data_IF_560803398929
#
_entry.id   IF_560803398929
#
_cell.length_a   1.000
_cell.length_b   1.000
_cell.length_c   1.000
_cell.angle_alpha   90.00
_cell.angle_beta   90.00
_cell.angle_gamma   90.00
#
_symmetry.space_group_name_H-M   'P 1'
#
loop_
_entity.id
_entity.type
_entity.pdbx_description
1 polymer ?
#
# COMPACT_ATOMS: atom_id res chain seq x y z
N UNK A 1 14.49 62.57 -9.69
CA UNK A 1 14.10 61.07 -9.90
C UNK A 1 12.93 61.10 -9.08
N UNK A 2 11.98 60.06 -8.92
CA UNK A 2 11.16 59.61 -8.14
C UNK A 2 11.97 58.40 -8.35
N UNK A 3 12.04 58.05 -7.14
CA UNK A 3 12.27 56.30 -7.34
C UNK A 3 11.16 55.26 -7.43
N UNK A 4 11.53 54.75 -8.46
CA UNK A 4 10.66 53.00 -8.45
C UNK A 4 9.73 52.80 -7.49
N UNK A 5 10.32 52.29 -6.18
CA UNK A 5 9.99 52.31 -5.22
C UNK A 5 8.55 53.00 -4.16
N UNK A 6 9.04 54.24 -4.64
CA UNK A 6 7.81 55.55 -4.32
C UNK A 6 6.79 55.59 -5.16
N UNK A 7 6.99 54.92 -6.35
CA UNK A 7 5.67 54.90 -7.54
C UNK A 7 4.79 54.17 -6.93
N UNK A 8 5.84 52.70 -7.00
CA UNK A 8 4.71 51.62 -6.33
C UNK A 8 4.08 51.55 -5.08
N UNK A 9 4.48 51.78 -4.08
CA UNK A 9 4.00 52.13 -2.54
C UNK A 9 3.35 52.67 -2.93
N UNK A 10 3.29 53.63 -4.25
CA UNK A 10 1.71 54.82 -4.11
C UNK A 10 0.51 53.85 -5.11
N UNK A 11 0.99 53.18 -5.66
CA UNK A 11 0.00 52.30 -6.85
C UNK A 11 -0.27 51.27 -5.78
N UNK A 12 0.51 50.68 -4.75
CA UNK A 12 -0.04 49.63 -4.16
C UNK A 12 -1.53 50.31 -2.99
N UNK A 13 -1.31 51.19 -2.40
CA UNK A 13 -2.02 51.76 -2.01
C UNK A 13 -3.39 52.52 -2.66
N UNK A 14 -3.11 52.39 -3.79
CA UNK A 14 -4.55 52.65 -4.72
C UNK A 14 -5.23 51.02 -4.66
N UNK A 15 -4.45 50.28 -5.34
CA UNK A 15 -4.94 49.14 -5.59
C UNK A 15 -5.67 48.41 -4.49
N UNK A 16 -5.05 48.51 -2.95
CA UNK A 16 -5.54 47.95 -1.68
C UNK A 16 -6.84 48.65 -1.19
N UNK A 17 -6.86 50.09 -1.96
CA UNK A 17 -8.22 50.91 -1.33
C UNK A 17 -9.45 50.42 -2.54
N UNK A 18 -8.83 50.29 -3.82
CA UNK A 18 -9.87 49.75 -4.93
C UNK A 18 -10.58 48.81 -4.14
N UNK A 19 -9.62 47.47 -3.96
CA UNK A 19 -9.89 45.90 -3.61
C UNK A 19 -11.11 46.26 -2.24
N UNK A 20 -9.90 47.26 -1.02
CA UNK A 20 -11.45 47.56 -0.16
C UNK A 20 -12.99 48.12 -0.14
N UNK A 21 -12.64 49.12 -1.77
CA UNK A 21 -13.94 49.43 -2.14
C UNK A 21 -15.32 48.43 -2.58
N UNK A 22 -14.66 47.54 -2.88
CA UNK A 22 -15.16 46.34 -3.68
C UNK A 22 -15.30 45.11 -2.53
N UNK A 23 -16.07 45.20 -1.74
CA UNK A 23 -16.19 44.20 -0.54
C UNK A 23 -16.92 42.56 -0.75
N UNK A 24 -17.37 42.86 -2.08
CA UNK A 24 -17.85 41.81 -2.59
C UNK A 24 -16.86 40.75 -3.20
N UNK A 25 -15.96 41.21 -3.98
CA UNK A 25 -14.44 40.57 -4.63
C UNK A 25 -13.80 40.37 -3.31
N UNK A 26 -13.61 41.09 -2.59
CA UNK A 26 -12.91 40.28 -1.13
C UNK A 26 -12.79 39.59 -0.24
N UNK A 27 -15.00 39.42 -0.50
CA UNK A 27 -15.30 38.20 0.15
C UNK A 27 -14.91 36.92 -0.57
N UNK A 28 -15.27 37.12 -2.27
CA UNK A 28 -15.42 35.91 -2.74
C UNK A 28 -13.81 35.58 -2.91
N UNK A 29 -13.00 36.36 -2.67
CA UNK A 29 -11.03 35.96 -3.15
C UNK A 29 -11.01 35.45 -1.54
N UNK A 30 -11.80 35.54 -0.73
CA UNK A 30 -11.12 35.20 1.05
C UNK A 30 -11.97 33.88 1.23
N UNK A 31 -13.38 33.81 0.97
CA UNK A 31 -14.01 32.86 1.28
C UNK A 31 -13.97 31.34 0.69
N UNK A 32 -14.31 31.70 -0.99
CA UNK A 32 -14.37 30.73 -1.79
C UNK A 32 -13.10 29.68 -1.77
N UNK A 33 -11.83 30.36 -1.59
CA UNK A 33 -10.30 29.21 -1.58
C UNK A 33 -10.54 28.05 -0.22
N UNK A 34 -11.12 28.91 0.99
CA UNK A 34 -11.58 28.36 2.48
C UNK A 34 -12.89 27.47 2.45
N UNK A 35 -13.98 27.71 0.99
CA UNK A 35 -14.90 26.75 0.90
C UNK A 35 -14.68 25.62 0.37
N UNK A 36 -13.39 25.76 -0.45
CA UNK A 36 -12.81 24.61 -1.16
C UNK A 36 -12.12 23.62 -0.15
N UNK A 37 -10.68 24.12 0.15
CA UNK A 37 -10.24 23.57 1.55
C UNK A 37 -11.40 22.71 2.24
N UNK A 38 -11.72 23.28 3.20
CA UNK A 38 -13.00 23.24 3.87
C UNK A 38 -13.92 21.92 3.49
N UNK A 39 -14.30 22.22 1.91
CA UNK A 39 -14.86 20.94 1.50
C UNK A 39 -14.39 19.75 1.09
N UNK A 40 -12.73 19.92 0.67
CA UNK A 40 -12.21 18.63 0.60
C UNK A 40 -11.47 17.78 2.14
N UNK A 41 -11.72 18.74 3.12
CA UNK A 41 -11.45 18.30 4.61
C UNK A 41 -12.94 17.91 5.53
N UNK A 42 -13.84 18.29 4.29
CA UNK A 42 -15.21 18.28 5.85
C UNK A 42 -16.07 17.48 5.23
N UNK A 43 -16.00 16.59 4.53
CA UNK A 43 -16.62 15.26 5.00
C UNK A 43 -15.81 14.85 6.03
N UNK A 44 -16.87 14.47 6.91
CA UNK A 44 -16.62 13.93 8.01
C UNK A 44 -15.83 12.14 7.43
N UNK A 45 -15.25 11.90 8.13
CA UNK A 45 -14.56 10.45 7.87
C UNK A 45 -16.07 9.74 8.24
N UNK A 46 -16.54 9.58 7.11
CA UNK A 46 -17.60 8.30 6.65
C UNK A 46 -16.66 7.38 6.94
N UNK A 47 -16.18 6.83 8.03
CA UNK A 47 -16.72 5.34 8.64
C UNK A 47 -17.25 4.89 8.06
N UNK A 48 -17.55 4.31 6.21
CA UNK A 48 -17.80 3.47 5.58
C UNK A 48 -16.73 2.63 6.50
N UNK A 49 -17.25 1.55 7.11
CA UNK A 49 -16.04 0.12 7.54
C UNK A 49 -15.89 -0.37 6.18
N UNK A 50 -15.33 -0.22 5.44
CA UNK A 50 -14.47 -0.64 4.10
C UNK A 50 -15.16 -2.42 4.44
N UNK A 51 -15.60 -2.81 3.24
CA UNK A 51 -16.71 -4.01 3.59
C UNK A 51 -16.30 -4.55 5.15
N UNK A 52 -17.49 -4.50 6.01
CA UNK A 52 -16.67 -5.71 7.18
C UNK A 52 -16.73 -7.05 6.79
N UNK A 53 -16.93 -6.89 5.73
CA UNK A 53 -17.02 -8.63 5.12
C UNK A 53 -15.78 -8.51 3.41
N UNK A 54 -14.69 -8.52 3.98
CA UNK A 54 -14.09 -8.03 2.54
C UNK A 54 -14.14 -9.47 1.61
N UNK A 55 -14.34 -9.16 -0.05
CA UNK A 55 -14.54 -10.20 -0.64
C UNK A 55 -13.51 -11.09 -0.61
N UNK A 56 -14.07 -12.25 -0.42
CA UNK A 56 -13.92 -13.79 -0.64
C UNK A 56 -12.91 -13.79 -1.66
N UNK A 57 -11.07 -13.38 -1.32
CA UNK A 57 -10.29 -13.95 -2.29
C UNK A 57 -10.45 -15.63 -2.29
N UNK A 58 -10.71 -16.03 -3.52
CA UNK A 58 -10.23 -17.64 -3.57
C UNK A 58 -9.02 -17.80 -3.96
N UNK A 59 -8.89 -18.69 -2.36
CA UNK A 59 -7.07 -19.01 -3.14
C UNK A 59 -6.70 -20.54 -3.99
N UNK A 60 -6.38 -19.91 -5.25
CA UNK A 60 -5.83 -20.62 -6.04
C UNK A 60 -4.78 -21.57 -5.88
N UNK A 61 -4.49 -22.57 -5.91
CA UNK A 61 -2.72 -22.78 -5.94
C UNK A 61 -2.37 -22.26 -6.37
N UNK A 62 -0.92 -22.14 -5.47
CA UNK A 62 0.35 -21.29 -6.53
C UNK A 62 0.54 -22.05 -7.77
N UNK A 63 1.09 -21.33 -8.87
CA UNK A 63 1.18 -22.08 -9.98
C UNK A 63 2.81 -22.96 -9.45
N UNK A 64 2.74 -24.06 -10.50
CA UNK A 64 4.38 -24.62 -10.21
C UNK A 64 5.39 -23.48 -10.25
N UNK A 65 6.82 -24.01 -10.07
CA UNK A 65 7.47 -23.00 -9.96
C UNK A 65 8.00 -23.20 -11.78
N UNK A 66 8.67 -22.61 -12.42
CA UNK A 66 9.21 -22.64 -14.07
C UNK A 66 10.10 -21.98 -13.70
N UNK A 67 11.07 -22.59 -14.80
CA UNK A 67 11.86 -22.07 -14.95
C UNK A 67 12.01 -22.30 -16.88
N UNK A 68 12.91 -21.55 -17.61
CA UNK A 68 13.09 -21.46 -18.83
C UNK A 68 14.49 -22.42 -19.44
N UNK A 69 14.60 -22.73 -18.72
CA UNK A 69 15.74 -23.54 -18.82
C UNK A 69 16.06 -25.28 -17.31
N UNK A 70 14.82 -25.77 -17.63
CA UNK A 70 15.10 -26.81 -16.63
C UNK A 70 16.17 -27.83 -16.30
N UNK A 71 16.76 -28.00 -17.57
CA UNK A 71 17.97 -28.69 -17.67
C UNK A 71 19.31 -28.47 -16.55
N UNK A 72 19.22 -26.83 -16.88
CA UNK A 72 20.38 -26.69 -15.98
C UNK A 72 20.28 -25.51 -14.63
N UNK A 73 18.36 -25.28 -14.62
CA UNK A 73 18.30 -24.48 -13.60
C UNK A 73 16.42 -25.27 -13.52
N UNK A 74 17.08 -26.40 -12.36
CA UNK A 74 15.72 -27.43 -11.93
C UNK A 74 15.06 -26.46 -11.11
N UNK A 75 13.52 -26.62 -11.21
CA UNK A 75 12.82 -25.48 -10.47
C UNK A 75 12.24 -25.97 -8.94
N UNK A 76 12.42 -25.98 -8.05
CA UNK A 76 11.88 -26.45 -6.75
C UNK A 76 10.80 -25.64 -5.88
N UNK A 77 9.27 -26.53 -6.34
CA UNK A 77 7.95 -25.66 -6.34
C UNK A 77 7.75 -25.45 -4.18
N UNK A 78 8.39 -26.15 -3.53
CA UNK A 78 8.27 -26.52 -2.14
C UNK A 78 9.07 -26.83 -1.46
N UNK A 79 10.24 -25.73 -0.94
CA UNK A 79 11.43 -26.46 -0.11
C UNK A 79 10.88 -26.25 1.48
N UNK A 80 11.44 -27.74 2.24
CA UNK A 80 10.91 -27.28 3.28
C UNK A 80 12.03 -28.30 4.46
N UNK A 81 11.96 -28.00 6.42
CA UNK A 81 12.69 -28.29 7.00
C UNK A 81 11.51 -28.46 7.93
N UNK A 82 12.11 -29.52 9.22
CA UNK A 82 12.86 -31.05 9.07
C UNK A 82 11.91 -31.93 8.08
N UNK A 83 12.96 -32.47 7.60
CA UNK A 83 12.79 -33.95 6.86
C UNK A 83 12.71 -35.04 7.32
N UNK A 84 13.41 -34.96 8.49
CA UNK A 84 13.38 -36.36 9.83
C UNK A 84 12.25 -36.42 10.75
N UNK A 85 11.46 -35.47 10.41
CA UNK A 85 9.92 -35.54 11.59
C UNK A 85 8.74 -36.19 10.40
N UNK A 86 7.53 -37.02 10.54
CA UNK A 86 7.41 -37.88 10.03
C UNK A 86 6.17 -36.89 9.70
N UNK A 87 5.94 -35.88 10.75
CA UNK A 87 4.61 -35.66 10.79
C UNK A 87 4.63 -33.99 9.71
N UNK A 88 6.07 -33.82 9.60
CA UNK A 88 6.43 -32.22 8.36
C UNK A 88 6.48 -33.34 6.74
N UNK A 89 6.94 -34.88 7.07
CA UNK A 89 7.12 -35.35 5.48
C UNK A 89 5.16 -35.39 5.55
N UNK A 90 4.35 -36.20 6.50
CA UNK A 90 3.17 -36.45 6.29
C UNK A 90 2.48 -35.17 5.40
N UNK A 91 2.52 -34.05 5.87
CA UNK A 91 2.61 -32.52 5.16
C UNK A 91 3.14 -32.49 4.01
N UNK A 92 4.13 -32.53 3.76
CA UNK A 92 4.77 -32.69 2.13
C UNK A 92 3.99 -33.42 1.44
N UNK A 93 3.92 -34.82 2.07
CA UNK A 93 2.78 -35.35 1.07
C UNK A 93 1.55 -34.85 0.86
N UNK A 94 0.77 -34.50 1.68
CA UNK A 94 -0.68 -33.85 1.47
C UNK A 94 -0.18 -32.49 0.42
N UNK A 95 0.66 -31.81 0.15
CA UNK A 95 0.79 -30.56 -0.73
C UNK A 95 1.05 -31.24 -1.99
N UNK A 96 2.20 -32.42 -2.13
CA UNK A 96 1.93 -32.96 -3.11
C UNK A 96 0.94 -33.36 -4.19
N UNK A 97 -0.28 -33.74 -3.20
CA UNK A 97 -1.63 -34.63 -3.19
C UNK A 97 -2.26 -33.47 -3.86
N UNK A 98 -2.26 -32.27 -3.35
CA UNK A 98 -2.87 -30.92 -3.78
C UNK A 98 -2.97 -30.67 -5.28
N UNK A 99 -1.51 -30.35 -5.67
CA UNK A 99 -1.00 -30.37 -7.05
C UNK A 99 -1.60 -31.66 -8.34
N UNK A 100 -1.74 -32.72 -7.53
CA UNK A 100 -2.29 -33.77 -8.46
C UNK A 100 -4.05 -33.61 -8.58
N UNK A 101 -4.57 -32.97 -7.62
CA UNK A 101 -5.83 -32.32 -7.96
C UNK A 101 -6.26 -31.16 -9.21
N UNK A 102 -5.06 -30.46 -9.28
CA UNK A 102 -5.45 -29.46 -9.87
C UNK A 102 -4.38 -29.28 -11.11
N UNK A 103 -3.73 -29.83 -11.40
CA UNK A 103 -2.93 -30.09 -12.62
C UNK A 103 -3.01 -31.38 -13.37
N UNK A 104 -3.78 -32.40 -12.51
CA UNK A 104 -3.44 -33.38 -12.82
C UNK A 104 -2.40 -34.60 -12.72
N UNK A 105 -1.29 -34.55 -11.90
CA UNK A 105 -0.03 -34.61 -11.63
C UNK A 105 0.59 -34.10 -10.09
N UNK A 106 1.19 -35.42 -9.68
CA UNK A 106 1.75 -34.91 -8.08
C UNK A 106 2.74 -34.38 -8.55
N UNK A 107 3.28 -33.37 -7.60
CA UNK A 107 4.40 -32.80 -7.21
C UNK A 107 6.12 -33.79 -7.52
N UNK A 108 6.64 -34.11 -8.26
CA UNK A 108 7.40 -34.86 -8.63
C UNK A 108 8.83 -35.08 -7.14
N UNK A 109 9.61 -35.95 -7.03
CA UNK A 109 10.73 -35.91 -5.97
C UNK A 109 11.91 -34.88 -6.26
N UNK A 110 12.08 -34.14 -7.42
CA UNK A 110 12.91 -32.94 -8.08
C UNK A 110 12.21 -31.60 -7.61
N UNK A 111 10.72 -31.57 -7.64
CA UNK A 111 9.47 -30.42 -7.33
C UNK A 111 9.46 -29.69 -5.94
N UNK A 112 10.14 -31.37 -5.11
CA UNK A 112 9.94 -31.09 -3.59
C UNK A 112 11.02 -31.12 -2.85
N UNK A 113 11.85 -30.90 -1.86
CA UNK A 113 12.87 -30.96 -1.33
C UNK A 113 12.84 -30.82 0.30
N UNK A 114 13.43 -31.38 0.84
CA UNK A 114 13.03 -31.35 2.40
C UNK A 114 14.84 -31.06 2.91
N UNK A 115 14.61 -30.73 3.87
CA UNK A 115 15.94 -30.19 4.82
C UNK A 115 16.08 -30.97 5.94
N UNK A 116 17.31 -31.36 6.84
CA UNK A 116 17.12 -31.96 7.85
C UNK A 116 17.45 -30.30 9.02
N UNK A 117 17.58 -29.91 8.89
CA UNK A 117 17.48 -28.49 9.40
C UNK A 117 17.48 -27.09 9.01
N UNK A 118 17.38 -26.02 9.42
CA UNK A 118 17.31 -24.94 9.30
C UNK A 118 18.01 -24.17 8.13
N UNK A 119 19.25 -24.67 9.15
CA UNK A 119 20.85 -23.62 8.62
C UNK A 119 21.27 -24.47 7.08
N UNK A 120 20.55 -25.91 7.26
CA UNK A 120 20.96 -26.30 5.82
C UNK A 120 19.49 -25.97 4.65
N UNK A 121 18.52 -25.63 4.94
CA UNK A 121 17.55 -25.20 4.23
C UNK A 121 18.00 -23.32 3.65
N UNK A 122 18.88 -22.66 4.56
CA UNK A 122 19.10 -21.40 5.00
C UNK A 122 20.09 -21.29 3.94
N UNK A 123 21.19 -22.17 3.94
CA UNK A 123 22.77 -22.35 2.78
C UNK A 123 22.02 -22.83 1.69
N UNK A 124 20.71 -23.53 1.32
CA UNK A 124 20.60 -23.89 0.32
C UNK A 124 20.25 -22.61 -0.74
N UNK A 125 19.00 -22.19 0.14
CA UNK A 125 18.12 -20.84 -0.39
C UNK A 125 18.83 -20.00 -0.77
N UNK A 126 20.03 -19.50 -0.72
CA UNK A 126 21.13 -18.65 -0.42
C UNK A 126 22.26 -18.64 -1.97
N UNK A 127 22.14 -20.67 -1.70
CA UNK A 127 22.72 -20.73 -3.44
C UNK A 127 21.98 -20.58 -3.90
N UNK A 128 20.73 -20.98 -4.48
CA UNK A 128 19.44 -21.34 -5.43
C UNK A 128 18.58 -20.20 -4.97
N UNK A 129 19.25 -19.01 -5.51
CA UNK A 129 17.91 -17.70 -5.28
C UNK A 129 17.21 -17.71 -6.64
N UNK A 130 17.24 -18.36 -7.89
CA UNK A 130 16.27 -18.13 -8.58
C UNK A 130 16.10 -19.70 -8.95
N UNK A 131 15.93 -20.59 -7.95
CA UNK A 131 15.36 -21.67 -8.33
C UNK A 131 14.29 -22.46 -7.33
N UNK A 132 13.76 -21.90 -6.87
CA UNK A 132 12.56 -21.91 -5.78
C UNK A 132 11.53 -20.95 -5.75
N UNK A 133 10.19 -21.38 -5.32
CA UNK A 133 9.34 -20.12 -5.04
C UNK A 133 9.55 -19.55 -3.07
N UNK A 134 9.20 -20.74 -2.58
CA UNK A 134 9.15 -20.38 -1.02
C UNK A 134 9.85 -21.61 -0.17
N UNK A 135 9.99 -21.29 1.01
CA UNK A 135 10.85 -22.22 1.94
C UNK A 135 9.82 -21.79 3.05
N UNK A 136 10.08 -23.02 3.43
CA UNK A 136 8.47 -23.72 5.17
C UNK A 136 9.63 -24.23 6.09
N UNK A 137 9.85 -23.16 7.32
CA UNK A 137 10.46 -23.96 8.29
C UNK A 137 9.63 -24.49 9.06
N UNK A 138 9.59 -25.50 9.32
CA UNK A 138 8.15 -26.12 10.48
C UNK A 138 8.88 -26.45 12.08
N UNK A 139 8.83 -25.42 12.61
CA UNK A 139 9.27 -25.47 14.42
C UNK A 139 7.77 -26.04 15.09
N UNK A 140 8.68 -27.37 15.26
CA UNK A 140 7.60 -28.14 16.20
C UNK A 140 8.24 -28.09 17.53
N UNK A 141 7.41 -26.32 18.11
CA UNK A 141 7.45 -26.47 19.58
C UNK A 141 6.54 -27.75 19.83
N UNK A 142 7.28 -28.99 20.70
CA UNK A 142 6.17 -30.00 21.53
C UNK A 142 6.17 -29.10 22.52
N UNK A 143 4.55 -28.78 22.78
CA UNK A 143 4.10 -27.92 24.37
C UNK A 143 4.18 -29.27 24.62
N UNK A 144 5.13 -30.01 26.00
CA UNK A 144 4.42 -31.15 26.66
C UNK A 144 3.90 -30.55 27.98
N UNK A 145 2.08 -30.64 27.91
CA UNK A 145 1.98 -30.05 29.26
C UNK A 145 1.18 -28.89 29.64
N UNK A 146 0.61 -28.77 30.87
CA UNK A 146 0.25 -26.97 31.25
C UNK A 146 1.35 -26.94 31.84
N UNK A 147 2.24 -26.85 31.58
CA UNK A 147 3.78 -26.30 32.07
C UNK A 147 4.15 -25.11 31.07
N UNK A 148 3.22 -24.53 30.02
CA UNK A 148 4.37 -24.04 28.92
C UNK A 148 5.12 -24.35 28.68
N UNK A 149 4.82 -23.63 26.81
CA UNK A 149 5.59 -24.23 25.57
C UNK A 149 6.85 -22.79 26.55
N UNK A 150 8.07 -23.89 26.49
CA UNK A 150 9.22 -23.60 26.76
C UNK A 150 9.84 -23.07 25.16
N UNK A 151 9.84 -21.92 24.38
CA UNK A 151 10.98 -21.68 23.43
C UNK A 151 12.01 -22.35 23.65
N UNK A 152 12.59 -23.63 23.23
CA UNK A 152 14.36 -23.45 23.80
C UNK A 152 15.24 -22.96 23.14
N UNK A 153 14.99 -21.89 21.96
CA UNK A 153 15.40 -21.26 21.31
C UNK A 153 14.90 -20.00 21.71
N UNK A 154 16.45 -19.05 21.63
CA UNK A 154 16.35 -17.28 21.83
C UNK A 154 15.92 -16.80 20.39
N UNK A 155 15.08 -17.51 19.72
CA UNK A 155 14.42 -16.29 18.80
C UNK A 155 12.67 -16.52 19.09
N UNK A 156 12.05 -15.93 19.95
CA UNK A 156 11.34 -15.58 20.76
C UNK A 156 9.88 -15.60 19.90
N UNK A 157 9.34 -16.61 18.93
CA UNK A 157 8.35 -16.33 18.52
C UNK A 157 7.12 -16.90 19.39
N UNK A 158 6.27 -16.02 20.55
CA UNK A 158 5.74 -16.38 20.97
C UNK A 158 3.92 -17.36 20.21
N UNK A 159 3.95 -18.57 20.23
CA UNK A 159 2.92 -18.75 20.01
C UNK A 159 2.03 -18.78 20.59
N UNK A 160 0.46 -18.57 20.44
CA UNK A 160 -0.12 -19.28 20.97
C UNK A 160 -1.19 -20.27 20.68
N UNK A 161 -0.90 -21.09 21.74
CA UNK A 161 -1.36 -22.33 22.23
C UNK A 161 -2.86 -22.25 22.85
N UNK A 162 -3.75 -22.08 21.90
CA UNK A 162 -4.82 -23.03 22.53
C UNK A 162 -4.79 -23.90 23.18
N UNK A 163 -5.04 -23.62 24.34
CA UNK A 163 -4.88 -24.62 26.40
C UNK A 163 -5.91 -25.54 26.12
N UNK A 164 -6.39 -26.26 24.64
CA UNK A 164 -7.12 -27.77 25.01
C UNK A 164 -6.66 -28.96 24.18
N UNK A 165 -5.20 -28.36 22.95
CA UNK A 165 -4.55 -29.08 22.26
C UNK A 165 -3.24 -29.43 22.79
N UNK A 166 -3.08 -31.03 22.25
CA UNK A 166 -1.35 -31.53 22.81
C UNK A 166 -0.55 -31.54 21.61
N UNK A 167 -0.77 -30.75 20.91
CA UNK A 167 0.36 -30.02 19.67
C UNK A 167 0.09 -28.70 19.22
N UNK A 168 0.46 -27.89 19.33
CA UNK A 168 1.27 -26.69 18.25
C UNK A 168 2.03 -26.60 17.47
N UNK A 169 2.19 -26.37 16.48
CA UNK A 169 2.85 -25.91 15.10
C UNK A 169 3.06 -24.43 14.73
N UNK A 170 3.97 -24.10 14.74
CA UNK A 170 4.56 -22.94 14.34
C UNK A 170 5.54 -23.24 13.09
N UNK A 171 5.71 -22.03 12.24
CA UNK A 171 6.14 -22.42 10.93
C UNK A 171 6.68 -21.09 10.16
N UNK A 172 7.66 -21.10 9.74
CA UNK A 172 8.03 -19.47 9.27
C UNK A 172 8.02 -19.95 7.42
N UNK A 173 7.28 -18.86 6.85
CA UNK A 173 7.61 -19.27 5.32
C UNK A 173 8.27 -18.18 4.67
N UNK A 174 9.38 -18.92 4.05
CA UNK A 174 10.50 -17.94 3.35
C UNK A 174 9.95 -17.51 1.71
N UNK A 175 10.22 -16.44 1.42
CA UNK A 175 9.69 -16.72 -0.03
C UNK A 175 11.15 -15.64 -1.20
N UNK A 176 11.12 -15.81 -1.71
CA UNK A 176 11.79 -15.70 -3.26
C UNK A 176 11.31 -14.84 -3.35
N UNK A 177 12.23 -12.92 -3.59
CA UNK A 177 11.83 -11.89 -4.31
C UNK A 177 12.78 -11.15 -5.50
N UNK A 178 13.77 -12.10 -5.36
CA UNK A 178 14.84 -11.54 -6.82
C UNK A 178 14.11 -11.71 -8.18
N UNK A 179 14.26 -10.37 -8.66
CA UNK A 179 13.55 -9.97 -9.88
C UNK A 179 14.24 -10.71 -10.79
N UNK A 180 13.65 -11.87 -11.41
CA UNK A 180 14.34 -12.15 -12.72
C UNK A 180 14.58 -10.83 -13.79
N UNK A 181 16.37 -11.20 -13.93
CA UNK A 181 16.45 -9.57 -14.75
C UNK A 181 16.73 -10.31 -16.06
N UNK A 182 15.78 -11.48 -16.54
CA UNK A 182 16.22 -11.83 -18.23
C UNK A 182 14.88 -11.95 -19.35
N UNK A 183 13.69 -11.62 -18.55
CA UNK A 183 12.51 -10.96 -19.93
C UNK A 183 11.72 -9.58 -19.39
N UNK A 184 11.78 -8.96 -20.66
CA UNK A 184 11.11 -8.03 -20.76
C UNK A 184 9.48 -7.99 -20.14
N UNK A 185 8.97 -9.17 -19.41
CA UNK A 185 8.11 -9.05 -18.08
C UNK A 185 8.93 -9.02 -16.97
N UNK A 186 8.75 -9.04 -15.74
CA UNK A 186 9.05 -8.91 -14.91
C UNK A 186 8.71 -9.73 -14.15
N UNK A 187 9.09 -11.12 -13.92
CA UNK A 187 8.63 -12.02 -12.84
C UNK A 187 7.84 -11.29 -11.40
N UNK A 188 7.13 -10.86 -11.46
CA UNK A 188 6.07 -10.59 -10.88
C UNK A 188 5.75 -11.91 -9.76
N UNK A 189 6.96 -12.40 -8.71
CA UNK A 189 6.66 -12.57 -7.72
C UNK A 189 4.62 -12.16 -7.35
N UNK A 190 3.77 -12.71 -8.08
CA UNK A 190 2.63 -12.10 -7.37
C UNK A 190 2.53 -11.88 -5.69
N UNK A 191 2.43 -10.35 -5.89
CA UNK A 191 2.16 -10.35 -4.26
C UNK A 191 1.41 -10.76 -3.64
N UNK A 192 0.76 -11.82 -3.66
CA UNK A 192 -0.29 -12.50 -3.51
C UNK A 192 0.51 -13.87 -3.27
N UNK A 193 1.65 -14.79 -3.67
CA UNK A 193 1.77 -15.89 -3.56
C UNK A 193 2.91 -16.10 -2.12
N UNK A 194 2.95 -15.21 -1.09
CA UNK A 194 3.71 -15.38 -0.46
C UNK A 194 2.23 -16.11 0.65
N UNK A 195 0.71 -15.32 0.64
CA UNK A 195 -0.03 -15.75 0.85
C UNK A 195 -1.03 -16.46 0.74
N UNK A 196 -0.82 -17.19 -0.78
CA UNK A 196 -1.17 -18.29 -1.39
C UNK A 196 -0.52 -19.88 -0.62
N UNK A 197 0.59 -19.60 -0.53
CA UNK A 197 1.57 -20.90 -0.19
C UNK A 197 1.53 -21.03 1.27
N UNK A 198 1.25 -19.68 2.25
CA UNK A 198 0.88 -19.68 3.73
C UNK A 198 -0.43 -21.00 3.74
N UNK A 199 -1.57 -20.29 2.86
CA UNK A 199 -2.79 -20.79 2.85
C UNK A 199 -2.75 -22.51 2.89
N UNK A 200 -1.97 -23.29 2.03
CA UNK A 200 -1.85 -23.97 1.52
C UNK A 200 -1.02 -24.96 2.49
N UNK A 201 0.05 -24.65 2.96
CA UNK A 201 0.04 -25.33 3.87
C UNK A 201 -0.69 -25.61 5.12
N UNK A 202 -1.15 -24.31 5.68
CA UNK A 202 -1.97 -25.17 6.71
C UNK A 202 -2.97 -25.31 6.32
N UNK A 203 -3.58 -25.62 4.87
CA UNK A 203 -4.87 -26.99 4.51
C UNK A 203 -3.89 -28.09 4.93
N UNK A 204 -2.94 -28.25 4.25
CA UNK A 204 -1.88 -29.20 4.23
C UNK A 204 -1.74 -30.15 5.62
N UNK A 205 -1.46 -28.66 6.82
CA UNK A 205 -1.44 -29.45 8.26
C UNK A 205 -2.56 -29.47 8.58
N UNK A 206 -3.60 -28.93 8.54
CA UNK A 206 -5.01 -29.39 9.40
C UNK A 206 -5.73 -30.94 8.65
N UNK A 207 -5.18 -31.32 7.40
CA UNK A 207 -5.65 -32.44 6.63
C UNK A 207 -4.35 -33.76 7.46
N UNK A 208 -3.01 -33.24 7.71
CA UNK A 208 -2.63 -34.22 8.76
C UNK A 208 -3.10 -34.53 9.65
N UNK A 209 -3.03 -33.27 10.49
CA UNK A 209 -3.82 -33.67 12.20
C UNK A 209 -5.42 -34.03 12.24
N UNK A 210 -6.46 -33.62 11.12
CA UNK A 210 -7.27 -34.90 11.13
C UNK A 210 -7.48 -36.38 10.66
N UNK A 211 -6.39 -36.68 9.62
CA UNK A 211 -5.94 -37.95 9.32
C UNK A 211 -5.05 -38.91 10.94
N UNK A 212 -4.14 -37.62 11.79
CA UNK A 212 -4.10 -38.83 13.00
C UNK A 212 -4.72 -38.84 13.99
N UNK A 213 -6.28 -37.80 14.08
CA UNK A 213 -7.37 -37.85 15.04
C UNK A 213 -8.62 -38.96 14.59
N UNK A 214 -8.55 -39.52 13.36
CA UNK A 214 -9.39 -40.42 13.42
C UNK A 214 -9.59 -41.91 13.51
N UNK A 215 -8.45 -42.01 12.94
CA UNK A 215 -7.78 -43.38 14.12
C UNK A 215 -8.04 -44.28 12.92
N UNK A 216 -8.62 -43.99 11.67
CA UNK A 216 -9.19 -44.68 10.62
C UNK A 216 -8.05 -45.03 9.59
N UNK A 217 -7.15 -45.92 9.59
CA UNK A 217 -5.81 -45.83 8.47
C UNK A 217 -6.09 -45.88 6.69
N UNK A 218 -7.92 -45.47 6.54
CA UNK A 218 -8.15 -44.87 5.20
C UNK A 218 -7.58 -43.41 5.31
N UNK A 219 -6.84 -42.86 4.05
CA UNK A 219 -6.87 -41.57 4.06
C UNK A 219 -7.59 -41.06 3.91
N UNK A 220 -7.87 -39.99 4.59
CA UNK A 220 -9.10 -38.39 3.94
C UNK A 220 -8.68 -38.21 2.75
N UNK A 221 -9.45 -38.81 1.90
CA UNK A 221 -9.01 -38.34 0.63
C UNK A 221 -9.34 -36.64 0.82
N UNK A 222 -8.07 -36.38 0.04
CA UNK A 222 -8.28 -34.83 -0.16
C UNK A 222 -9.63 -34.32 -0.97
N UNK A 223 -10.22 -35.49 -1.71
CA UNK A 223 -11.33 -34.73 -2.75
C UNK A 223 -12.71 -34.92 -2.08
N UNK A 224 -12.10 -35.17 -0.49
CA UNK A 224 -13.94 -35.71 0.42
C UNK A 224 -14.21 -34.47 1.16
N UNK A 225 -13.12 -33.61 1.29
CA UNK A 225 -12.95 -32.44 2.37
C UNK A 225 -12.73 -31.17 1.63
N UNK A 226 -14.11 -30.40 1.51
CA UNK A 226 -14.55 -29.50 0.58
C UNK A 226 -13.78 -28.12 0.95
N UNK A 227 -12.31 -27.99 0.79
CA UNK A 227 -11.09 -26.89 1.06
C UNK A 227 -11.71 -25.09 0.89
N UNK A 228 -13.15 -24.93 1.11
CA UNK A 228 -13.06 -23.28 1.08
C UNK A 228 -12.21 -22.45 2.08
N UNK A 229 -10.90 -22.42 1.67
CA UNK A 229 -10.28 -21.18 2.66
C UNK A 229 -10.47 -20.29 1.56
N UNK A 230 -11.42 -18.71 1.84
CA UNK A 230 -11.27 -18.19 1.73
C UNK A 230 -10.33 -17.14 2.38
N UNK A 231 -9.10 -16.80 1.85
CA UNK A 231 -8.42 -15.39 2.58
C UNK A 231 -9.27 -14.46 2.81
N UNK A 232 -9.68 -13.68 4.06
CA UNK A 232 -10.24 -12.40 4.25
C UNK A 232 -9.12 -11.84 4.75
N UNK A 233 -8.53 -10.73 3.70
CA UNK A 233 -7.70 -9.69 4.04
C UNK A 233 -8.06 -9.41 5.51
N UNK A 234 -7.09 -9.00 6.49
CA UNK A 234 -6.98 -8.37 7.84
C UNK A 234 -8.05 -7.43 7.85
N UNK A 235 -8.74 -6.82 8.59
CA UNK A 235 -9.88 -6.06 8.85
C UNK A 235 -8.98 -4.95 9.07
N UNK A 236 -8.37 -4.53 7.61
CA UNK A 236 -7.47 -3.09 8.49
C UNK A 236 -8.56 -1.87 7.71
N UNK A 237 -8.75 -1.57 9.20
CA UNK A 237 -9.47 -0.09 9.41
C UNK A 237 -8.30 0.53 8.43
N UNK A 238 -8.85 1.18 7.81
CA UNK A 238 -8.59 2.12 6.57
C UNK A 238 -7.86 3.60 7.24
N UNK A 239 -7.13 3.24 8.16
CA UNK A 239 -6.44 3.80 9.02
C UNK A 239 -5.78 4.84 8.61
N UNK A 240 -6.73 5.83 8.35
CA UNK A 240 -5.78 7.54 7.79
C UNK A 240 -4.86 7.75 6.84
N UNK A 241 -5.12 6.48 5.47
CA UNK A 241 -4.84 6.65 4.54
C UNK A 241 -5.77 7.74 3.72
N UNK A 242 -7.51 8.04 4.55
CA UNK A 242 -8.02 8.90 3.38
C UNK A 242 -7.79 10.12 3.31
N UNK A 243 -7.23 10.94 4.60
CA UNK A 243 -6.63 11.91 4.15
C UNK A 243 -5.78 12.42 3.33
N UNK A 244 -4.88 11.73 3.55
CA UNK A 244 -3.57 11.96 2.63
C UNK A 244 -3.63 11.58 1.55
N UNK A 245 -4.80 10.55 0.99
CA UNK A 245 -4.50 10.05 -0.22
C UNK A 245 -6.32 10.79 -0.87
N UNK A 246 -7.27 11.66 -0.28
CA UNK A 246 -8.00 12.75 -0.59
C UNK A 246 -7.16 14.12 -0.77
N UNK A 247 -6.37 14.11 0.00
CA UNK A 247 -5.33 15.23 -0.62
C UNK A 247 -4.22 15.11 -1.47
N UNK A 248 -3.82 13.67 -1.75
CA UNK A 248 -2.83 13.35 -2.68
C UNK A 248 -3.31 13.98 -4.10
N UNK A 249 -4.68 12.95 -3.96
CA UNK A 249 -5.81 12.83 -5.47
C UNK A 249 -6.10 14.51 -5.82
N UNK A 250 -7.13 15.26 -4.59
CA UNK A 250 -7.66 16.40 -4.54
C UNK A 250 -7.06 17.42 -4.57
N UNK A 251 -5.70 17.77 -3.98
CA UNK A 251 -4.86 19.56 -3.62
C UNK A 251 -4.58 19.60 -5.05
N UNK A 252 -4.17 18.79 -5.91
CA UNK A 252 -3.98 19.74 -7.63
C UNK A 252 -4.85 20.37 -7.73
N UNK A 253 -6.42 20.01 -7.44
CA UNK A 253 -7.53 20.14 -8.58
C UNK A 253 -7.78 21.03 -7.58
N UNK A 254 -7.70 21.54 -6.72
CA UNK A 254 -7.81 22.45 -5.59
C UNK A 254 -7.30 23.71 -5.83
N UNK A 255 -5.68 23.80 -6.24
CA UNK A 255 -4.48 24.70 -5.76
C UNK A 255 -5.39 25.30 -7.53
N UNK A 256 -5.51 24.56 -8.63
CA UNK A 256 -5.68 25.16 -9.64
C UNK A 256 -7.00 26.18 -10.02
N UNK A 257 -7.83 25.44 -9.30
CA UNK A 257 -9.37 26.22 -8.92
C UNK A 257 -8.59 27.66 -8.22
N UNK A 258 -8.02 27.37 -7.41
CA UNK A 258 -7.60 28.66 -6.12
C UNK A 258 -7.18 29.56 -7.37
N UNK A 259 -5.87 29.23 -7.62
CA UNK A 259 -5.16 30.14 -8.24
C UNK A 259 -5.50 30.89 -10.10
N UNK A 260 -6.36 30.03 -10.43
CA UNK A 260 -7.26 30.30 -11.18
C UNK A 260 -8.91 31.27 -10.98
N UNK A 261 -9.39 31.48 -10.14
CA UNK A 261 -10.04 32.43 -8.92
C UNK A 261 -8.85 33.44 -9.37
N UNK A 262 -7.77 33.62 -8.63
CA UNK A 262 -7.35 34.84 -8.17
C UNK A 262 -6.76 35.50 -9.50
N UNK A 263 -6.85 34.55 -10.56
CA UNK A 263 -6.19 35.23 -11.82
C UNK A 263 -7.23 36.02 -12.29
N UNK A 264 -8.71 35.43 -12.50
CA UNK A 264 -9.55 35.97 -12.66
C UNK A 264 -10.13 37.62 -11.94
N UNK A 265 -9.79 37.71 -11.04
CA UNK A 265 -10.11 38.77 -9.65
C UNK A 265 -8.87 39.85 -10.61
N UNK A 266 -7.52 39.37 -10.47
CA UNK A 266 -6.49 40.21 -11.56
C UNK A 266 -6.49 40.92 -12.54
N UNK A 267 -7.15 39.64 -13.54
CA UNK A 267 -7.89 40.21 -14.64
C UNK A 267 -9.51 40.64 -15.23
N UNK A 268 -10.21 41.22 -14.45
CA UNK A 268 -11.04 42.14 -14.24
C UNK A 268 -10.30 43.58 -13.61
N UNK A 269 -9.65 43.64 -12.58
CA UNK A 269 -8.79 44.86 -12.42
C UNK A 269 -8.15 45.37 -13.28
N UNK A 270 -7.16 44.41 -13.98
CA UNK A 270 -6.07 45.03 -15.33
C UNK A 270 -7.37 45.76 -16.22
N UNK A 271 -8.26 44.82 -17.05
CA UNK A 271 -9.17 45.05 -17.63
C UNK A 271 -10.26 46.52 -17.53
N UNK A 272 -10.72 46.43 -16.09
CA UNK A 272 -11.35 47.40 -15.26
C UNK A 272 -10.52 48.75 -15.79
N UNK A 273 -9.31 49.04 -15.48
CA UNK A 273 -8.15 49.83 -15.36
C UNK A 273 -7.90 50.22 -16.92
N UNK A 274 -7.89 49.69 -17.50
CA UNK A 274 -7.52 49.65 -19.15
C UNK A 274 -8.83 50.02 -19.85
N UNK A 275 -10.30 50.04 -19.19
CA UNK A 275 -11.28 50.62 -19.92
C UNK A 275 -11.60 51.77 -19.00
N UNK A 276 -11.24 52.30 -17.95
CA UNK A 276 -10.98 53.58 -17.72
C UNK A 276 -9.75 54.35 -18.20
N UNK A 277 -9.44 54.02 -18.93
CA UNK A 277 -8.27 54.44 -19.61
C UNK A 277 -7.23 54.97 -18.87
N UNK A 278 -6.94 54.48 -17.24
CA UNK A 278 -6.48 54.75 -16.51
C UNK A 278 -4.92 54.73 -16.43
N UNK A 279 -4.67 53.72 -17.50
CA UNK A 279 -3.19 52.99 -17.79
C UNK A 279 -2.64 54.65 -18.55
N UNK A 280 -3.27 54.88 -19.64
CA UNK A 280 -2.57 55.72 -20.80
C UNK A 280 -2.90 57.62 -19.50
N UNK A 281 -3.51 57.09 -18.43
CA UNK A 281 -3.71 58.65 -17.66
C UNK A 281 -2.37 58.79 -17.11
N UNK A 282 -2.08 57.43 -16.66
CA UNK A 282 -0.69 56.90 -15.30
C UNK A 282 0.68 56.93 -15.97
N UNK A 283 0.73 56.82 -17.15
CA UNK A 283 1.51 56.71 -18.32
C UNK A 283 2.19 58.21 -18.89
N UNK A 284 0.74 59.06 -18.95
CA UNK A 284 1.55 60.83 -19.40
C UNK A 284 1.68 61.72 -18.00
N UNK A 285 1.16 60.52 -16.86
CA UNK A 285 1.69 61.42 -15.59
C UNK A 285 2.72 61.07 -15.45
N UNK A 286 4.29 60.21 -16.31
CA UNK A 286 5.06 59.27 -15.85
C UNK A 286 5.48 58.74 -14.82
N UNK A 287 4.43 57.39 -14.91
CA UNK A 287 4.37 56.11 -14.20
C UNK A 287 4.97 55.24 -14.98
N UNK A 288 6.27 54.54 -14.56
CA UNK A 288 6.42 53.60 -15.23
C UNK A 288 5.90 52.31 -15.16
N UNK A 289 5.94 51.35 -16.34
CA UNK A 289 5.24 50.09 -16.51
C UNK A 289 5.62 49.22 -15.64
N UNK A 290 7.09 49.20 -14.86
CA UNK A 290 7.48 48.42 -14.17
C UNK A 290 6.89 48.46 -12.68
N UNK A 291 6.72 49.57 -12.24
CA UNK A 291 5.62 50.18 -10.80
C UNK A 291 4.59 49.72 -10.81
N UNK A 292 3.85 49.70 -12.58
CA UNK A 292 2.53 49.18 -12.26
C UNK A 292 2.21 47.88 -12.46
N UNK A 293 3.30 47.23 -12.80
CA UNK A 293 2.97 45.60 -12.74
C UNK A 293 3.42 45.05 -11.47
N UNK A 294 4.77 45.92 -10.72
CA UNK A 294 5.36 45.77 -9.51
C UNK A 294 4.05 45.59 -8.99
N UNK A 295 3.60 46.68 -8.36
CA UNK A 295 2.44 46.93 -7.70
C UNK A 295 0.93 45.81 -7.67
N UNK A 296 0.80 45.60 -8.80
CA UNK A 296 -0.22 44.39 -8.89
C UNK A 296 0.10 42.94 -8.48
N UNK A 297 1.58 42.78 -8.51
CA UNK A 297 2.34 41.78 -7.75
C UNK A 297 2.50 41.60 -6.39
N UNK A 298 2.38 42.68 -5.97
CA UNK A 298 3.03 42.99 -4.85
C UNK A 298 1.81 43.01 -3.61
N UNK A 299 0.60 43.67 -4.27
CA UNK A 299 -0.16 43.51 -3.64
C UNK A 299 -1.24 41.65 -3.75
N UNK A 300 -1.30 41.20 -4.59
CA UNK A 300 -1.21 39.75 -4.84
C UNK A 300 -0.54 39.29 -3.73
N UNK A 301 0.02 39.07 -3.74
CA UNK A 301 0.97 38.48 -2.91
C UNK A 301 0.84 39.04 -1.20
N UNK A 302 0.54 39.84 -1.19
CA UNK A 302 0.26 40.08 0.00
C UNK A 302 -1.30 40.15 0.73
N UNK A 303 -2.05 39.16 -0.54
CA UNK A 303 -3.49 38.96 -0.44
C UNK A 303 -3.56 37.84 0.19
N UNK A 304 -2.29 36.77 -1.12
CA UNK A 304 -2.53 35.29 -1.19
C UNK A 304 -1.85 34.87 0.48
N UNK A 305 -0.29 35.52 0.67
CA UNK A 305 -0.58 35.46 2.32
C UNK A 305 -0.84 35.94 3.41
N UNK A 306 -2.21 36.72 3.42
CA UNK A 306 -3.09 36.78 4.02
C UNK A 306 -4.85 35.53 4.60
N UNK A 307 -4.64 35.43 3.14
CA UNK A 307 -5.18 33.94 2.92
C UNK A 307 -4.62 32.77 3.37
N UNK A 308 -3.53 32.74 3.46
CA UNK A 308 -2.73 31.09 3.61
C UNK A 308 -2.62 31.28 5.11
N UNK A 309 -2.53 32.38 5.92
CA UNK A 309 -2.15 32.80 7.29
C UNK A 309 -4.16 32.31 7.97
N UNK A 310 -5.16 32.76 7.07
CA UNK A 310 -6.52 32.32 7.18
C UNK A 310 -6.68 30.85 7.56
N UNK A 311 -6.13 30.19 6.00
CA UNK A 311 -6.43 28.91 5.89
C UNK A 311 -5.40 28.19 7.48
N UNK A 312 -4.48 28.68 7.99
CA UNK A 312 -3.68 27.73 8.71
C UNK A 312 -4.41 28.26 10.35
N UNK A 313 -5.15 29.34 10.45
CA UNK A 313 -5.99 29.58 11.54
C UNK A 313 -7.14 29.26 11.45
N UNK A 314 -7.55 28.50 10.93
CA UNK A 314 -9.05 27.66 10.56
C UNK A 314 -8.77 26.19 10.79
#
# INVERSE_FOLDING_TARGET
MVSSWSQMGTMFKKNLTVTLRHPLVLLIQFILPVAVMLSLTGDPLQYSPGNPQPDLVDVTLPERCYTSDPVNHPCTTFVYTPNTDPFVQEVAGFISDMYAGVDGDALNADEMRGFATREELDDWTLDHQEEFLGGWDFGADMCLGETGCMATDTHTYKSACLSNYERCMNYTVMFNRTASSTTTQPFEVNYMAPYQLNSMAQRAMVAALLGEHTGTAAPVSISDVDWNTQLRPYPTVDTVTGVLDKMSSGMPAAIVFVVTFSYVVISFHVVSEKQAHLRRALHVIGLTDTAFWGSHILHDLVLTLCQALLIMAT
#
